data_IF_776602330941
#
_entry.id   IF_776602330941
#
_cell.length_a   1.000
_cell.length_b   1.000
_cell.length_c   1.000
_cell.angle_alpha   90.00
_cell.angle_beta   90.00
_cell.angle_gamma   90.00
#
_symmetry.space_group_name_H-M   'P 1'
#
loop_
_entity.id
_entity.type
_entity.pdbx_description
1 polymer ?
#
# COMPACT_ATOMS: atom_id res chain seq x y z
N UNK A 1 4.62 9.10 0.84
CA UNK A 1 4.60 8.07 -0.77
C UNK A 1 2.61 7.67 -0.35
N UNK A 2 1.91 7.62 -1.55
CA UNK A 2 0.73 6.90 -1.23
C UNK A 2 0.35 5.76 -1.67
N UNK A 3 0.13 4.96 -0.74
CA UNK A 3 0.10 2.99 -1.49
C UNK A 3 -1.88 3.25 -0.93
N UNK A 4 -2.37 2.14 -1.83
CA UNK A 4 -3.46 1.79 -1.59
C UNK A 4 -3.96 0.66 -2.36
N UNK A 5 -5.00 -0.20 -1.71
CA UNK A 5 -5.40 -1.84 -1.63
C UNK A 5 -7.05 -1.89 -1.79
N UNK A 6 -7.55 -2.50 -3.22
CA UNK A 6 -8.98 -2.39 -3.57
C UNK A 6 -9.30 -4.16 -3.85
N UNK A 7 -10.50 -4.66 -2.95
CA UNK A 7 -11.36 -5.27 -3.22
C UNK A 7 -12.47 -5.35 -4.19
N UNK A 8 -12.54 -6.62 -4.89
CA UNK A 8 -14.33 -6.55 -5.14
C UNK A 8 -14.87 -7.65 -4.96
N UNK A 9 -15.77 -7.77 -4.28
CA UNK A 9 -16.59 -8.71 -4.02
C UNK A 9 -17.28 -9.31 -5.19
N UNK A 10 -17.95 -8.41 -6.05
CA UNK A 10 -18.59 -8.78 -7.11
C UNK A 10 -17.80 -9.47 -7.94
N UNK A 11 -16.89 -9.15 -8.41
CA UNK A 11 -15.72 -9.82 -9.33
C UNK A 11 -14.68 -11.01 -8.78
N UNK A 12 -14.70 -11.18 -7.33
CA UNK A 12 -13.98 -12.13 -7.11
C UNK A 12 -12.50 -11.87 -7.16
N UNK A 13 -11.88 -10.08 -6.83
CA UNK A 13 -10.60 -9.86 -7.33
C UNK A 13 -10.07 -8.88 -6.35
N UNK A 14 -9.27 -8.70 -6.32
CA UNK A 14 -7.58 -8.12 -5.49
C UNK A 14 -7.12 -7.52 -6.50
N UNK A 15 -7.05 -5.65 -6.29
CA UNK A 15 -5.88 -5.30 -6.74
C UNK A 15 -5.66 -4.29 -6.28
N UNK A 16 -4.22 -4.43 -6.51
CA UNK A 16 -3.00 -2.96 -5.61
C UNK A 16 -3.41 -1.87 -6.31
N UNK A 17 -2.80 -0.48 -5.46
CA UNK A 17 -3.20 0.97 -6.06
C UNK A 17 -1.62 1.80 -6.25
N UNK A 18 -1.35 2.24 -7.59
CA UNK A 18 -0.52 3.27 -7.08
C UNK A 18 0.38 3.52 -6.39
N UNK A 19 1.31 3.53 -6.67
CA UNK A 19 3.23 4.61 -5.65
C UNK A 19 2.65 5.69 -6.75
N UNK A 20 3.10 6.72 -5.33
CA UNK A 20 2.90 8.62 -5.96
C UNK A 20 3.92 9.11 -4.28
N UNK A 21 5.08 9.79 -5.51
CA UNK A 21 5.54 10.36 -4.60
C UNK A 21 5.14 11.39 -3.71
N UNK A 22 5.95 12.37 -2.97
CA UNK A 22 5.74 13.51 -2.46
C UNK A 22 4.91 14.10 -2.85
N UNK A 23 5.09 14.69 -4.29
CA UNK A 23 4.68 15.56 -5.38
C UNK A 23 2.99 14.98 -6.06
N UNK A 24 3.10 14.36 -5.28
CA UNK A 24 1.75 13.14 -6.04
C UNK A 24 1.83 12.79 -7.32
N UNK A 25 3.19 13.03 -7.73
CA UNK A 25 2.92 11.71 -9.15
C UNK A 25 3.47 10.97 -8.97
N UNK A 26 2.95 10.22 -10.61
CA UNK A 26 2.71 8.76 -9.96
C UNK A 26 4.12 8.03 -10.49
N UNK A 27 4.23 7.14 -9.57
CA UNK A 27 6.45 6.66 -9.65
C UNK A 27 6.01 5.35 -10.48
N UNK A 28 5.21 4.71 -9.62
CA UNK A 28 4.55 3.34 -10.40
C UNK A 28 3.03 3.00 -10.09
N UNK A 29 2.01 2.19 -10.96
CA UNK A 29 1.43 1.82 -11.25
C UNK A 29 1.23 0.34 -11.42
N UNK A 30 0.76 -0.58 -10.19
CA UNK A 30 1.02 -1.97 -10.38
C UNK A 30 -0.65 -2.54 -10.31
N UNK A 31 -1.53 -2.65 -10.95
CA UNK A 31 -2.48 -3.16 -10.76
C UNK A 31 -2.63 -4.65 -11.49
N UNK A 32 -2.10 -5.18 -10.14
CA UNK A 32 -2.25 -6.91 -10.07
C UNK A 32 -2.99 -7.29 -9.76
N UNK A 33 -3.89 -8.39 -10.58
CA UNK A 33 -4.81 -9.02 -10.33
C UNK A 33 -4.59 -10.36 -9.63
N UNK A 34 -5.25 -10.75 -8.11
CA UNK A 34 -4.81 -11.81 -7.64
C UNK A 34 -6.02 -12.02 -7.56
N UNK A 35 -6.06 -13.61 -8.04
CA UNK A 35 -7.27 -14.43 -7.64
C UNK A 35 -7.76 -14.89 -6.76
N UNK A 36 -8.90 -15.08 -6.38
CA UNK A 36 -9.24 -15.09 -4.63
C UNK A 36 -9.58 -13.66 -4.08
N UNK A 37 -10.56 -13.34 -3.07
CA UNK A 37 -10.82 -12.78 -2.33
C UNK A 37 -9.80 -12.60 -0.87
N UNK A 38 -9.10 -11.75 -1.10
CA UNK A 38 -8.33 -11.36 -0.02
C UNK A 38 -8.82 -10.55 0.76
N UNK A 39 -8.93 -10.81 2.06
CA UNK A 39 -9.48 -9.41 3.69
C UNK A 39 -8.88 -8.38 2.70
N UNK A 40 -9.45 -6.93 3.05
CA UNK A 40 -8.91 -5.44 2.67
C UNK A 40 -7.84 -5.40 3.57
N UNK A 41 -7.79 -5.93 4.73
CA UNK A 41 -6.36 -5.78 5.65
C UNK A 41 -5.54 -6.05 4.53
N UNK A 42 -5.25 -7.37 4.26
CA UNK A 42 -4.44 -8.78 3.65
C UNK A 42 -4.12 -7.14 2.38
N UNK A 43 -5.01 -6.87 1.49
CA UNK A 43 -4.61 -6.67 0.28
C UNK A 43 -3.76 -4.92 1.14
N UNK A 44 -4.20 -4.28 1.92
CA UNK A 44 -3.42 -3.05 2.41
C UNK A 44 -2.12 -3.07 2.45
N UNK A 45 -2.36 -4.06 3.97
CA UNK A 45 -0.68 -4.82 3.74
C UNK A 45 0.30 -5.45 2.83
N UNK A 46 -0.67 -5.86 1.67
CA UNK A 46 0.50 -6.53 0.96
C UNK A 46 0.33 -5.27 -0.42
N UNK A 47 -0.28 -4.46 -0.20
CA UNK A 47 -0.32 -2.82 -1.34
C UNK A 47 1.35 -1.99 -0.35
N UNK A 48 1.37 -2.03 0.82
CA UNK A 48 2.76 -1.60 1.85
C UNK A 48 3.45 -2.15 1.50
N UNK A 49 3.78 -3.25 1.45
CA UNK A 49 4.95 -4.66 1.46
C UNK A 49 5.57 -4.30 0.05
N UNK A 50 4.74 -4.18 -1.07
CA UNK A 50 4.84 -3.93 -2.71
C UNK A 50 5.63 -3.06 -2.76
N UNK A 51 5.46 -1.84 -2.01
CA UNK A 51 5.91 -0.44 -2.08
C UNK A 51 7.16 -0.19 -1.68
N UNK A 52 7.15 -0.88 -0.44
CA UNK A 52 8.49 -1.35 0.26
C UNK A 52 9.60 -1.52 0.08
N UNK A 53 8.91 -2.96 -0.72
CA UNK A 53 10.28 -3.87 -1.83
C UNK A 53 10.43 -2.87 -2.95
N UNK A 54 9.29 -2.49 -3.48
CA UNK A 54 9.96 -1.14 -4.65
C UNK A 54 10.87 0.11 -4.77
N UNK A 55 10.74 0.36 -3.35
CA UNK A 55 11.74 1.84 -2.95
C UNK A 55 13.40 1.29 -2.67
N UNK A 56 13.45 -0.56 -1.55
CA UNK A 56 14.77 -0.87 -1.48
C UNK A 56 15.31 -1.07 -3.14
N UNK A 57 14.40 -1.84 -4.27
CA UNK A 57 15.11 -1.79 -5.34
C UNK A 57 15.47 -0.71 -6.11
N UNK A 58 14.68 0.64 -5.92
CA UNK A 58 15.01 1.72 -6.63
C UNK A 58 16.14 2.60 -5.92
N UNK A 59 16.63 2.10 -4.73
CA UNK A 59 17.17 2.85 -3.75
C UNK A 59 16.60 4.41 -3.36
N UNK A 60 15.67 4.35 -3.23
CA UNK A 60 14.87 5.59 -2.86
C UNK A 60 14.94 5.59 -1.50
N UNK A 61 15.18 5.98 -0.38
CA UNK A 61 14.85 6.43 1.03
C UNK A 61 13.29 6.72 1.13
N UNK A 62 12.69 5.93 2.12
CA UNK A 62 11.73 6.23 2.70
C UNK A 62 11.56 6.99 3.61
N UNK A 63 10.78 7.90 3.62
CA UNK A 63 11.11 9.14 4.78
C UNK A 63 9.58 8.96 5.65
N UNK A 64 8.88 8.51 4.49
CA UNK A 64 7.24 8.79 5.08
C UNK A 64 6.49 8.00 4.33
N UNK A 65 5.73 7.35 4.41
CA UNK A 65 4.55 5.77 4.07
C UNK A 65 3.62 6.62 4.43
N UNK A 66 1.89 6.88 3.34
CA UNK A 66 0.98 7.54 3.98
C UNK A 66 -0.08 6.68 3.55
N UNK A 67 -1.29 5.76 4.46
CA UNK A 67 -1.98 5.05 4.40
C UNK A 67 -2.99 5.20 4.59
N UNK A 68 -4.24 5.24 3.83
CA UNK A 68 -5.73 5.59 4.61
C UNK A 68 -6.36 4.19 5.25
N UNK A 69 -5.79 3.23 5.27
CA UNK A 69 -6.26 1.91 6.08
C UNK A 69 -6.00 2.07 7.58
N UNK A 70 -6.56 2.82 8.66
CA UNK A 70 -6.25 3.32 9.95
C UNK A 70 -6.15 2.06 10.83
N UNK A 71 -6.41 0.57 10.16
CA UNK A 71 -6.09 -0.34 11.39
C UNK A 71 -4.18 -0.92 10.51
N UNK A 72 -4.37 -0.75 9.37
CA UNK A 72 -2.83 -1.08 8.81
C UNK A 72 -1.98 -0.62 10.01
N UNK A 73 -1.78 0.85 9.79
CA UNK A 73 -1.45 1.93 10.05
C UNK A 73 -0.81 1.90 11.92
N UNK A 74 -2.30 1.13 12.00
CA UNK A 74 -1.87 0.81 14.00
C UNK A 74 -1.08 -0.26 14.12
N UNK A 75 -1.25 -1.39 13.19
CA UNK A 75 -0.53 -2.74 13.49
C UNK A 75 1.06 -2.13 13.23
N UNK A 76 1.15 -1.57 12.07
CA UNK A 76 2.48 -1.26 11.53
C UNK A 76 3.20 -0.35 12.36
N UNK A 77 2.66 0.63 13.43
CA UNK A 77 3.25 1.49 14.32
C UNK A 77 3.49 0.78 15.36
N UNK A 78 2.86 -0.41 16.02
CA UNK A 78 3.25 -1.06 17.20
C UNK A 78 4.41 -2.23 16.81
N UNK A 79 4.77 -2.53 15.55
CA UNK A 79 6.20 -3.14 15.23
C UNK A 79 7.23 -1.48 15.19
N UNK A 80 7.29 -0.87 15.68
CA UNK A 80 7.84 0.21 15.39
C UNK A 80 8.45 0.87 14.52
N UNK A 81 7.54 0.57 12.88
CA UNK A 81 7.70 0.96 11.50
C UNK A 81 7.21 1.97 11.28
N UNK A 82 7.53 3.20 10.91
CA UNK A 82 7.20 4.78 11.10
C UNK A 82 6.23 4.80 9.64
N UNK A 83 5.20 4.70 9.97
CA UNK A 83 4.23 5.06 8.50
C UNK A 83 3.02 6.26 9.67
N UNK A 84 2.60 6.87 8.66
CA UNK A 84 1.16 7.98 9.38
C UNK A 84 0.07 7.81 8.77
N UNK A 85 -1.12 7.97 9.24
CA UNK A 85 -2.59 8.07 8.46
C UNK A 85 -2.32 9.48 7.73
N UNK A 86 -3.03 9.61 6.62
CA UNK A 86 -3.86 10.70 6.34
C UNK A 86 -5.32 10.72 6.50
N UNK A 87 -5.63 11.93 7.32
CA UNK A 87 -7.34 12.32 6.89
C UNK A 87 -8.00 12.95 6.06
#
# INVERSE_FOLDING_TARGET
MKVDGATSAIKNKSSMGVIRNSQGNVIERTAKYYPGLMSPMNVEAWALLQAVRWNKDQQISIHHIKSDCLNLVREVLSLNIAVQKIA
#
